data_IF_964417281655
#
_entry.id   IF_964417281655
#
_cell.length_a   1.000
_cell.length_b   1.000
_cell.length_c   1.000
_cell.angle_alpha   90.00
_cell.angle_beta   90.00
_cell.angle_gamma   90.00
#
_symmetry.space_group_name_H-M   'P 1'
#
loop_
_entity.id
_entity.type
_entity.pdbx_description
1 polymer ?
#
# COMPACT_ATOMS: atom_id res chain seq x y z
N UNK A 1 2.03 1.81 14.23
CA UNK A 1 1.28 0.51 13.47
C UNK A 1 -0.30 0.57 13.69
N UNK A 2 -0.70 0.13 12.35
CA UNK A 2 -2.38 0.61 12.43
C UNK A 2 -2.50 -0.64 12.85
N UNK A 3 -3.85 -1.17 13.31
CA UNK A 3 -4.42 -1.79 14.12
C UNK A 3 -5.73 -2.46 13.31
N UNK A 4 -5.84 -3.31 12.57
CA UNK A 4 -7.30 -3.65 11.85
C UNK A 4 -8.21 -4.53 12.66
N UNK A 5 -9.41 -3.77 12.53
CA UNK A 5 -10.24 -4.15 13.83
C UNK A 5 -10.77 -5.86 13.63
N UNK A 6 -10.97 -6.41 14.75
CA UNK A 6 -11.07 -7.91 14.95
C UNK A 6 -12.17 -8.27 13.53
N UNK A 7 -12.06 -9.76 13.21
CA UNK A 7 -12.98 -9.59 11.86
C UNK A 7 -12.93 -8.94 10.76
N UNK A 8 -11.98 -7.93 10.69
CA UNK A 8 -11.90 -7.22 9.49
C UNK A 8 -11.84 -7.86 8.09
N UNK A 9 -12.97 -7.28 6.90
CA UNK A 9 -12.97 -7.79 5.91
C UNK A 9 -12.68 -6.67 5.13
N UNK A 10 -12.29 -6.85 3.95
CA UNK A 10 -12.01 -5.53 2.97
C UNK A 10 -13.25 -5.90 2.08
N UNK A 11 -14.60 -5.06 2.28
CA UNK A 11 -15.28 -5.04 1.01
C UNK A 11 -15.26 -4.51 0.07
N UNK A 12 -16.07 -5.29 -0.99
CA UNK A 12 -15.70 -4.48 -2.18
C UNK A 12 -14.54 -4.70 -3.05
N UNK A 13 -13.51 -5.46 -2.63
CA UNK A 13 -12.41 -5.86 -3.74
C UNK A 13 -12.32 -7.55 -3.92
N UNK A 14 -11.92 -7.74 -4.96
CA UNK A 14 -11.76 -8.98 -5.92
C UNK A 14 -10.77 -9.68 -4.61
N UNK A 15 -10.80 -11.18 -4.73
CA UNK A 15 -9.65 -12.08 -3.70
C UNK A 15 -8.26 -11.77 -3.94
N UNK A 16 -7.94 -11.10 -5.41
CA UNK A 16 -6.52 -10.96 -5.80
C UNK A 16 -6.45 -9.71 -5.02
N UNK A 17 -7.28 -8.47 -5.06
CA UNK A 17 -7.19 -7.33 -4.35
C UNK A 17 -6.78 -7.36 -3.06
N UNK A 18 -7.67 -8.35 -2.22
CA UNK A 18 -7.40 -8.58 -1.04
C UNK A 18 -6.57 -8.70 -0.71
N UNK A 19 -5.41 -9.80 -1.24
CA UNK A 19 -4.47 -10.30 -1.03
C UNK A 19 -3.11 -9.06 -0.82
N UNK A 20 -3.84 -8.29 -2.21
CA UNK A 20 -2.74 -7.09 -2.51
C UNK A 20 -2.82 -6.10 -1.30
N UNK A 21 -3.95 -5.76 -0.86
CA UNK A 21 -3.93 -5.30 0.44
C UNK A 21 -3.33 -5.44 1.41
N UNK A 22 -3.74 -6.80 1.98
CA UNK A 22 -3.08 -7.64 2.82
C UNK A 22 -1.53 -7.59 2.85
N UNK A 23 -0.79 -7.50 2.02
CA UNK A 23 0.47 -7.45 1.45
C UNK A 23 1.27 -6.11 1.70
N UNK A 24 0.14 -5.07 1.38
CA UNK A 24 0.63 -3.64 1.30
C UNK A 24 0.38 -3.06 3.11
N UNK A 25 -0.51 -3.73 3.57
CA UNK A 25 -0.61 -3.37 5.08
C UNK A 25 0.23 -4.14 5.91
N UNK A 26 0.87 -5.33 5.34
CA UNK A 26 1.95 -6.11 5.80
C UNK A 26 3.11 -4.81 6.05
N UNK A 27 3.62 -4.41 4.66
CA UNK A 27 4.74 -3.76 4.73
C UNK A 27 4.75 -2.11 5.14
N UNK A 28 3.44 -1.71 5.41
CA UNK A 28 2.98 -0.14 6.37
C UNK A 28 3.08 -0.89 7.87
N UNK A 29 2.69 -1.72 7.92
CA UNK A 29 3.30 -2.09 9.69
C UNK A 29 4.94 -1.88 9.82
N UNK A 30 5.69 -1.88 8.62
CA UNK A 30 7.29 -1.52 9.18
C UNK A 30 7.46 0.08 8.48
N UNK A 31 6.32 0.99 8.96
CA UNK A 31 6.43 2.36 8.25
C UNK A 31 6.47 2.13 7.17
N UNK A 32 6.11 1.52 5.95
CA UNK A 32 7.04 1.74 4.57
C UNK A 32 8.42 1.85 4.60
N UNK A 33 9.35 1.80 5.91
CA UNK A 33 10.43 1.95 5.69
C UNK A 33 11.40 1.69 4.40
N UNK A 34 12.61 3.16 4.10
CA UNK A 34 13.06 2.60 2.98
C UNK A 34 14.11 2.09 3.17
N UNK A 35 14.30 1.12 2.82
CA UNK A 35 15.50 -0.13 2.74
C UNK A 35 15.82 -0.69 1.55
N UNK A 36 16.85 -1.88 1.63
CA UNK A 36 17.22 -2.12 0.30
C UNK A 36 15.73 -3.27 -0.51
N UNK A 37 15.49 -3.84 0.56
CA UNK A 37 14.29 -4.88 0.50
C UNK A 37 13.52 -4.17 -0.14
N UNK A 38 12.59 -3.17 0.86
CA UNK A 38 11.23 -2.53 0.25
C UNK A 38 11.55 -2.03 -0.75
N UNK A 39 13.02 -1.21 -1.12
CA UNK A 39 13.21 -0.79 -2.95
C UNK A 39 13.02 -1.70 -4.05
N UNK A 40 13.36 -2.84 -3.81
CA UNK A 40 13.10 -3.75 -4.81
C UNK A 40 11.39 -4.76 -4.50
N UNK A 41 10.93 -4.69 -3.47
CA UNK A 41 9.44 -5.08 -3.35
C UNK A 41 8.55 -4.75 -3.96
N UNK A 42 8.51 -3.32 -3.23
CA UNK A 42 7.56 -2.35 -3.03
C UNK A 42 6.72 -2.10 -4.54
N UNK A 43 7.68 -1.31 -5.06
CA UNK A 43 7.28 -0.90 -6.90
C UNK A 43 6.74 -2.08 -7.61
N UNK A 44 7.58 -3.10 -7.52
CA UNK A 44 6.44 -4.43 -8.02
C UNK A 44 5.49 -4.53 -7.46
N UNK A 45 5.54 -4.76 -6.03
CA UNK A 45 3.76 -5.14 -5.32
C UNK A 45 3.23 -4.11 -5.66
N UNK A 46 3.17 -2.59 -6.11
CA UNK A 46 2.42 -1.18 -6.76
C UNK A 46 1.99 -1.90 -8.31
N UNK A 47 3.37 -2.62 -9.39
CA UNK A 47 2.96 -2.73 -10.33
C UNK A 47 1.28 -3.61 -10.13
N UNK A 48 1.84 -5.02 -9.07
CA UNK A 48 1.04 -6.06 -8.82
C UNK A 48 -0.72 -5.03 -8.67
N UNK A 49 -0.63 -4.37 -8.10
CA UNK A 49 -1.64 -3.38 -7.72
C UNK A 49 -2.58 -2.82 -8.96
N UNK A 50 -1.83 -2.59 -9.73
CA UNK A 50 -2.14 -1.69 -11.14
C UNK A 50 -2.63 -2.48 -11.86
N UNK A 51 -1.40 -3.70 -12.08
CA UNK A 51 -2.71 -4.68 -13.07
C UNK A 51 -3.85 -5.42 -12.13
N UNK A 52 -4.56 -5.65 -11.22
CA UNK A 52 -5.29 -5.99 -10.51
C UNK A 52 -6.36 -4.51 -10.77
N UNK A 53 -6.36 -3.70 -11.21
CA UNK A 53 -7.10 -2.45 -11.46
C UNK A 53 -7.14 -1.87 -9.90
N UNK A 54 -6.28 -2.05 -9.25
CA UNK A 54 -6.27 -1.38 -7.47
C UNK A 54 -5.03 -0.29 -7.90
N UNK A 55 -6.06 1.01 -7.85
CA UNK A 55 -5.37 2.00 -8.44
C UNK A 55 -4.82 2.59 -6.67
N UNK A 56 -3.59 3.34 -6.85
CA UNK A 56 -2.85 4.33 -5.36
C UNK A 56 -4.36 4.37 -4.75
N UNK A 57 -5.30 5.52 -4.98
CA UNK A 57 -6.20 6.64 -4.21
C UNK A 57 -7.05 5.26 -3.83
N UNK A 58 -7.22 4.39 -3.84
CA UNK A 58 -8.19 3.21 -3.62
C UNK A 58 -7.34 2.52 -2.39
N UNK A 59 -5.75 2.46 -2.99
CA UNK A 59 -5.58 1.59 -1.33
C UNK A 59 -4.82 2.60 -0.65
N UNK A 60 -5.08 3.87 -1.00
CA UNK A 60 -4.55 5.08 0.21
C UNK A 60 -5.82 4.54 0.92
N UNK A 61 -7.52 4.75 0.69
CA UNK A 61 -8.70 5.01 1.17
C UNK A 61 -8.77 3.73 2.00
N UNK A 62 -8.16 2.61 1.34
CA UNK A 62 -8.41 1.30 2.09
C UNK A 62 -7.26 1.48 3.03
N UNK A 63 -5.88 1.70 3.31
CA UNK A 63 -5.20 2.08 4.50
C UNK A 63 -6.23 2.95 5.27
N UNK A 64 -6.30 3.92 5.18
CA UNK A 64 -7.02 5.39 5.87
C UNK A 64 -8.30 4.21 6.45
N UNK A 65 -8.82 3.45 6.20
CA UNK A 65 -9.76 3.04 7.07
C UNK A 65 -9.48 1.88 7.80
N UNK A 66 -8.10 1.08 7.81
CA UNK A 66 -7.78 0.92 8.86
C UNK A 66 -6.58 0.95 9.88
N UNK A 67 -6.81 2.78 9.70
CA UNK A 67 -6.37 3.64 10.67
C UNK A 67 -4.97 3.99 10.57
N UNK A 68 -3.70 4.20 9.02
CA UNK A 68 -3.16 4.70 8.82
C UNK A 68 -3.02 6.79 8.90
N UNK A 69 -2.47 6.66 9.34
CA UNK A 69 -1.77 8.06 9.18
C UNK A 69 -1.81 8.90 8.05
N UNK A 70 -2.06 10.43 8.16
CA UNK A 70 -1.39 10.92 6.68
C UNK A 70 -0.16 10.59 6.11
N UNK A 71 0.98 11.13 7.29
CA UNK A 71 2.06 11.06 7.58
C UNK A 71 2.89 9.73 6.31
N UNK A 72 1.86 8.69 7.35
CA UNK A 72 1.93 7.49 6.75
C UNK A 72 1.94 6.94 5.07
N UNK A 73 0.35 7.66 5.23
CA UNK A 73 -0.30 7.41 3.24
C UNK A 73 0.81 8.17 2.43
N UNK A 74 1.35 9.49 3.17
CA UNK A 74 1.96 10.28 2.25
C UNK A 74 3.22 9.46 1.73
N UNK A 75 3.90 8.54 2.86
CA UNK A 75 5.12 7.91 2.37
C UNK A 75 4.81 6.61 0.77
N UNK A 76 3.22 5.96 1.24
CA UNK A 76 2.88 5.44 0.26
C UNK A 76 2.71 5.74 -0.95
N UNK A 77 1.90 7.24 -0.94
CA UNK A 77 2.02 8.08 -2.44
C UNK A 77 3.73 8.28 -3.04
N UNK A 78 4.07 8.62 -2.21
CA UNK A 78 6.07 8.67 -2.71
C UNK A 78 6.57 7.37 -3.15
N UNK A 79 6.23 5.98 -2.84
CA UNK A 79 6.59 4.85 -3.49
C UNK A 79 5.78 4.64 -4.61
N UNK A 80 4.11 5.25 -4.63
CA UNK A 80 3.77 4.85 -5.82
C UNK A 80 4.16 6.06 -7.25
N UNK A 81 4.89 7.29 -6.91
CA UNK A 81 5.97 8.13 -7.46
C UNK A 81 7.36 7.24 -7.71
N UNK A 82 7.71 6.78 -7.59
CA UNK A 82 9.14 5.82 -7.64
C UNK A 82 8.83 5.11 -8.07
N UNK A 83 7.87 4.03 -8.28
CA UNK A 83 7.45 3.28 -9.60
C UNK A 83 7.14 3.65 -10.69
N UNK A 84 5.70 5.15 -11.04
CA UNK A 84 5.67 5.72 -11.94
C UNK A 84 6.86 6.32 -12.74
N UNK A 85 7.69 6.77 -11.53
CA UNK A 85 8.62 7.99 -12.38
C UNK A 85 10.29 7.90 -12.32
N UNK A 86 10.34 6.22 -11.74
CA UNK A 86 11.42 6.11 -11.11
C UNK A 86 11.65 7.24 -10.08
N UNK A 87 11.85 8.03 -9.09
CA UNK A 87 11.86 8.58 -8.36
C UNK A 87 10.71 8.82 -7.02
N UNK A 88 11.45 9.04 -5.90
CA UNK A 88 10.73 9.59 -5.23
C UNK A 88 10.00 10.62 -5.18
N UNK A 89 8.80 11.39 -5.09
CA UNK A 89 8.18 11.90 -4.87
C UNK A 89 8.37 13.19 -4.05
N UNK A 90 8.30 14.45 -4.17
CA UNK A 90 8.04 15.13 -2.90
C UNK A 90 6.90 15.55 -2.04
#
# INVERSE_FOLDING_TARGET
MALKPPNFQWLGFTEEQIELLDFTDFIGNNGWARNSQTEEVMPNHLNDCAEANLGIDRIVEAMKAIGYTRDDLHMLRRWESKRTTGKFGK
#
